data_IF_397827519197
#
_entry.id   IF_397827519197
#
_cell.length_a   1.000
_cell.length_b   1.000
_cell.length_c   1.000
_cell.angle_alpha   90.00
_cell.angle_beta   90.00
_cell.angle_gamma   90.00
#
_symmetry.space_group_name_H-M   'P 1'
#
loop_
_entity.id
_entity.type
_entity.pdbx_description
1 polymer ?
#
# COMPACT_ATOMS: atom_id res chain seq x y z
N UNK A 1 -10.72 17.63 -4.39
CA UNK A 1 -11.54 16.46 -3.37
C UNK A 1 -10.94 15.17 -4.06
N UNK A 2 -10.28 14.45 -3.25
CA UNK A 2 -9.59 12.97 -3.87
C UNK A 2 -10.03 11.98 -3.26
N UNK A 3 -10.45 11.04 -3.91
CA UNK A 3 -10.71 9.51 -3.55
C UNK A 3 -10.12 8.56 -3.27
N UNK A 4 -9.95 7.52 -2.62
CA UNK A 4 -8.97 6.43 -2.79
C UNK A 4 -9.78 5.19 -2.23
N UNK A 5 -9.84 4.22 -2.85
CA UNK A 5 -10.26 3.18 -2.70
C UNK A 5 -9.63 1.73 -2.26
N UNK A 6 -10.15 0.95 -1.18
CA UNK A 6 -8.87 -0.14 -0.89
C UNK A 6 -9.69 -0.77 -1.24
N UNK A 7 -9.01 -2.48 -1.10
CA UNK A 7 -9.30 -3.53 -1.14
C UNK A 7 -9.44 -3.77 0.32
N UNK A 8 -10.71 -4.96 0.15
CA UNK A 8 -11.16 -5.16 1.92
C UNK A 8 -10.04 -5.83 2.84
N UNK A 9 -9.00 -5.93 2.35
CA UNK A 9 -7.77 -6.73 3.92
C UNK A 9 -7.65 -5.50 4.29
N UNK A 10 -7.46 -4.79 3.82
CA UNK A 10 -6.43 -3.08 4.07
C UNK A 10 -8.34 -1.88 4.81
N UNK A 11 -9.27 -2.42 4.95
CA UNK A 11 -10.03 -2.00 5.02
C UNK A 11 -10.17 -1.52 6.54
N UNK A 12 -9.99 -2.81 7.66
CA UNK A 12 -9.97 -2.28 9.27
C UNK A 12 -8.78 -1.65 9.90
N UNK A 13 -7.64 -1.53 8.60
CA UNK A 13 -6.02 -0.89 9.04
C UNK A 13 -6.44 0.52 8.63
N UNK A 14 -7.64 0.78 7.28
CA UNK A 14 -7.44 2.21 7.30
C UNK A 14 -8.49 3.16 7.88
N UNK A 15 -9.39 1.96 8.12
CA UNK A 15 -10.54 2.76 9.29
C UNK A 15 -10.21 2.87 10.56
N UNK A 16 -8.97 2.19 11.19
CA UNK A 16 -7.93 2.01 12.60
C UNK A 16 -7.55 2.42 12.89
N UNK A 17 -7.38 3.85 11.53
CA UNK A 17 -6.37 4.61 11.05
C UNK A 17 -4.48 4.29 11.54
N UNK A 18 -4.40 3.06 11.16
CA UNK A 18 -2.90 2.08 11.55
C UNK A 18 -2.27 2.21 10.16
N UNK A 19 -3.10 2.38 9.31
CA UNK A 19 -2.37 2.39 7.70
C UNK A 19 -2.80 3.86 7.51
N UNK A 20 -1.28 4.59 7.02
CA UNK A 20 -1.74 6.00 7.47
C UNK A 20 -1.03 6.64 5.84
N UNK A 21 -0.64 5.47 4.37
CA UNK A 21 -0.49 5.96 3.27
C UNK A 21 -1.28 4.53 1.88
N UNK A 22 -1.14 5.21 1.11
CA UNK A 22 -1.18 3.75 0.09
C UNK A 22 -0.41 4.51 -1.13
N UNK A 23 -0.02 3.43 -1.74
CA UNK A 23 0.57 3.39 -3.41
C UNK A 23 -0.30 3.36 -4.31
N UNK A 24 -0.16 4.20 -5.44
CA UNK A 24 -0.77 4.12 -6.61
C UNK A 24 -0.18 4.55 -7.84
N UNK A 25 -1.07 4.34 -8.91
CA UNK A 25 -0.47 4.38 -10.40
C UNK A 25 -0.75 5.78 -10.66
N UNK A 26 0.32 6.09 -11.28
CA UNK A 26 0.05 8.18 -11.66
C UNK A 26 -1.43 7.71 -12.34
N UNK A 27 -2.08 9.21 -12.38
CA UNK A 27 -3.26 9.44 -12.76
C UNK A 27 -3.44 11.32 -12.96
N UNK A 28 -4.33 11.37 -14.01
CA UNK A 28 -4.75 13.14 -13.79
C UNK A 28 -4.22 13.85 -12.28
N UNK A 29 -4.98 13.11 -11.22
CA UNK A 29 -5.02 14.01 -10.62
C UNK A 29 -4.78 13.05 -8.96
N UNK A 30 -3.66 13.55 -8.11
CA UNK A 30 -3.96 12.37 -6.79
C UNK A 30 -4.11 13.87 -6.02
N UNK A 31 -4.57 14.11 -4.73
CA UNK A 31 -4.68 14.85 -3.79
C UNK A 31 -3.18 15.39 -3.26
N UNK A 32 -3.25 16.81 -3.19
CA UNK A 32 -2.08 17.92 -2.93
C UNK A 32 -1.98 17.93 -1.04
N UNK A 33 -0.80 17.72 -0.91
CA UNK A 33 -0.62 18.62 1.04
C UNK A 33 -2.06 19.65 1.32
N UNK A 34 -2.03 19.17 2.19
CA UNK A 34 -3.32 19.78 3.03
C UNK A 34 -4.39 19.87 2.20
N UNK A 35 -4.97 19.07 1.50
CA UNK A 35 -6.45 18.58 0.68
C UNK A 35 -6.95 17.33 1.93
N UNK A 36 -7.74 17.41 2.23
CA UNK A 36 -8.58 16.18 2.33
C UNK A 36 -8.87 14.90 1.47
N UNK A 37 -8.49 13.41 2.09
CA UNK A 37 -8.69 13.13 1.39
C UNK A 37 -9.90 11.69 1.93
N UNK A 38 -10.75 11.08 0.42
CA UNK A 38 -11.68 10.12 1.18
C UNK A 38 -11.19 8.98 0.97
N UNK A 39 -11.41 8.27 1.75
CA UNK A 39 -11.02 6.54 2.09
C UNK A 39 -12.52 5.71 2.19
N UNK A 40 -12.43 4.83 0.82
CA UNK A 40 -13.26 4.35 1.37
C UNK A 40 -13.22 2.78 0.49
N UNK A 41 -13.84 1.53 0.94
CA UNK A 41 -13.77 0.41 0.16
C UNK A 41 -15.52 0.04 -0.25
N UNK A 42 -14.93 -0.71 -1.91
CA UNK A 42 -15.60 -0.72 -3.04
C UNK A 42 -16.76 0.00 -3.75
N UNK A 43 -15.25 1.13 -3.61
CA UNK A 43 -16.02 2.19 -4.70
C UNK A 43 -16.50 1.76 -5.75
N UNK A 44 -17.62 2.54 -6.06
CA UNK A 44 -18.35 2.61 -7.25
C UNK A 44 -19.60 1.05 -7.70
N UNK A 45 -19.90 0.18 -6.22
CA UNK A 45 -20.73 -0.86 -5.95
C UNK A 45 -21.62 -0.26 -5.17
N UNK A 46 -22.36 -1.31 -4.78
CA UNK A 46 -23.20 -1.37 -3.69
C UNK A 46 -22.89 -1.49 -2.77
N UNK A 47 -21.42 -1.95 -2.21
CA UNK A 47 -21.15 -1.88 -1.52
C UNK A 47 -19.97 -1.05 -0.77
N UNK A 48 -20.05 0.09 -1.29
CA UNK A 48 -19.32 1.33 -1.03
C UNK A 48 -19.49 1.70 0.52
N UNK A 49 -18.39 1.57 1.52
CA UNK A 49 -18.67 2.19 2.36
C UNK A 49 -17.20 3.51 2.85
N UNK A 50 -17.66 4.46 3.53
CA UNK A 50 -16.63 5.25 3.74
C UNK A 50 -15.90 4.53 5.02
N UNK A 51 -14.78 4.63 5.06
CA UNK A 51 -13.57 4.15 6.06
C UNK A 51 -13.06 4.87 7.00
N UNK A 52 -12.89 6.11 6.88
CA UNK A 52 -12.90 7.69 7.96
C UNK A 52 -13.47 8.95 7.78
N UNK A 53 -14.00 9.11 8.77
CA UNK A 53 -15.14 10.19 9.57
C UNK A 53 -14.47 11.20 10.67
N UNK A 54 -13.95 12.40 10.66
CA UNK A 54 -13.52 13.17 9.07
C UNK A 54 -12.67 12.80 8.17
N UNK A 55 -12.61 13.37 7.53
CA UNK A 55 -11.83 12.72 6.29
C UNK A 55 -10.28 13.43 6.52
N UNK A 56 -8.79 11.92 6.28
CA UNK A 56 -7.93 12.92 7.02
C UNK A 56 -7.23 13.57 5.85
N UNK A 57 -6.26 14.00 6.55
CA UNK A 57 -5.31 15.51 5.50
C UNK A 57 -4.66 14.67 5.00
N UNK A 58 -4.46 14.86 3.96
CA UNK A 58 -3.11 14.57 2.71
C UNK A 58 -1.45 15.37 3.59
N UNK A 59 -0.55 14.88 3.87
CA UNK A 59 0.77 15.47 4.01
C UNK A 59 1.51 15.57 3.51
N UNK A 60 1.40 14.42 2.45
CA UNK A 60 2.64 14.26 1.39
C UNK A 60 2.72 13.32 0.25
N UNK A 61 3.10 13.87 -1.29
CA UNK A 61 3.00 12.68 -2.17
C UNK A 61 4.65 12.89 -2.64
N UNK A 62 4.97 11.80 -3.07
CA UNK A 62 5.98 11.37 -3.69
C UNK A 62 6.21 9.99 -4.39
N UNK A 63 7.17 10.55 -5.64
CA UNK A 63 6.88 9.41 -6.54
C UNK A 63 7.55 8.21 -5.85
N UNK A 64 7.60 7.11 -6.22
CA UNK A 64 7.60 5.73 -5.77
C UNK A 64 7.85 4.72 -7.06
N UNK A 65 8.94 3.74 -7.11
CA UNK A 65 9.36 3.16 -7.81
C UNK A 65 9.20 1.33 -6.98
N UNK A 66 8.22 0.83 -7.70
CA UNK A 66 8.87 -0.33 -6.81
C UNK A 66 8.94 -1.72 -8.13
N UNK A 67 10.50 -2.34 -8.25
CA UNK A 67 10.84 -3.31 -8.82
C UNK A 67 10.28 -4.36 -8.10
N UNK A 68 9.55 -5.25 -9.42
CA UNK A 68 9.29 -7.37 -8.79
C UNK A 68 10.22 -7.96 -9.45
N UNK A 69 10.54 -8.81 -8.88
CA UNK A 69 10.82 -10.23 -10.09
C UNK A 69 10.69 -11.71 -9.10
N UNK A 70 10.17 -12.09 -10.26
CA UNK A 70 10.01 -13.98 -9.96
C UNK A 70 11.28 -14.70 -8.88
N UNK A 71 12.60 -13.98 -9.34
CA UNK A 71 13.70 -14.82 -9.43
C UNK A 71 13.81 -14.35 -7.77
N UNK A 72 13.50 -13.65 -7.28
CA UNK A 72 13.59 -13.54 -5.87
C UNK A 72 12.99 -14.24 -5.02
N UNK A 73 13.06 -14.57 -3.67
CA UNK A 73 12.19 -15.09 -3.11
C UNK A 73 11.05 -14.21 -2.17
N UNK A 74 11.12 -13.24 -2.13
CA UNK A 74 10.13 -12.13 -1.70
C UNK A 74 9.66 -11.58 -2.89
N UNK A 75 9.98 -11.84 -3.70
CA UNK A 75 9.42 -11.20 -4.93
C UNK A 75 9.97 -9.29 -5.34
N UNK A 76 10.02 -8.67 -3.70
CA UNK A 76 10.37 -7.41 -4.13
C UNK A 76 12.24 -7.02 -4.20
N UNK A 77 12.73 -7.05 -5.43
CA UNK A 77 13.78 -6.13 -5.65
C UNK A 77 14.62 -5.23 -5.27
N UNK A 78 13.61 -4.09 -5.01
CA UNK A 78 13.99 -2.75 -4.87
C UNK A 78 12.45 -2.09 -4.16
N UNK A 79 12.82 -0.50 -3.67
CA UNK A 79 11.57 0.02 -3.52
C UNK A 79 12.59 1.52 -3.37
N UNK A 80 12.14 2.76 -4.44
CA UNK A 80 12.76 3.91 -4.35
C UNK A 80 11.85 4.97 -3.96
N UNK A 81 12.10 5.59 -2.78
CA UNK A 81 10.74 6.62 -2.25
C UNK A 81 11.68 7.77 -2.71
N UNK A 82 10.83 8.89 -3.57
CA UNK A 82 11.66 10.06 -3.66
C UNK A 82 12.69 10.58 -4.32
N UNK A 83 13.47 9.56 -4.91
CA UNK A 83 14.53 9.15 -5.41
C UNK A 83 15.44 8.63 -4.25
N UNK A 84 15.37 7.84 -3.17
CA UNK A 84 15.76 7.24 -2.13
C UNK A 84 15.59 5.75 -1.96
N UNK A 85 16.61 5.28 -2.54
CA UNK A 85 16.12 3.51 -2.38
C UNK A 85 16.33 3.20 -0.78
N UNK A 86 15.66 2.26 -0.18
CA UNK A 86 15.34 1.63 0.92
C UNK A 86 16.17 0.44 0.81
N UNK A 87 16.53 0.32 1.97
CA UNK A 87 17.75 -1.02 2.81
C UNK A 87 15.97 -2.14 2.96
N UNK A 88 16.92 -3.16 3.18
CA UNK A 88 16.35 -4.40 3.32
C UNK A 88 15.20 -4.39 4.34
N UNK A 89 15.75 -3.65 5.40
CA UNK A 89 14.35 -3.57 6.70
C UNK A 89 13.82 -2.21 6.57
N UNK A 90 13.49 -1.36 5.56
CA UNK A 90 13.04 -0.24 5.70
C UNK A 90 12.28 -0.54 4.61
N UNK A 91 12.53 -1.54 3.55
CA UNK A 91 11.37 -2.75 2.69
C UNK A 91 10.33 -2.91 3.64
N UNK A 92 10.53 -4.10 4.55
CA UNK A 92 10.13 -4.56 5.67
C UNK A 92 9.18 -3.80 6.24
N UNK A 93 9.54 -2.54 7.07
CA UNK A 93 8.59 -1.40 7.78
C UNK A 93 7.99 -1.24 6.91
N UNK A 94 8.41 -0.75 5.73
CA UNK A 94 7.18 -0.03 4.62
C UNK A 94 6.72 -1.08 4.20
N UNK A 95 6.18 -2.17 4.29
CA UNK A 95 5.84 -3.31 3.71
C UNK A 95 4.47 -3.35 5.06
N UNK A 96 5.27 -3.35 6.09
CA UNK A 96 3.79 -3.87 7.16
C UNK A 96 3.32 -2.23 7.10
N UNK A 97 3.72 -1.15 7.03
CA UNK A 97 3.28 0.06 7.75
C UNK A 97 2.13 0.56 6.15
N UNK A 98 2.13 -0.04 4.92
CA UNK A 98 1.58 -0.27 3.71
C UNK A 98 0.43 -1.56 3.93
N UNK A 99 0.54 -1.80 4.95
CA UNK A 99 -0.97 -2.84 5.79
C UNK A 99 -0.47 -4.33 5.11
N UNK A 100 0.74 -5.07 4.62
CA UNK A 100 0.93 -6.64 4.29
C UNK A 100 1.52 -7.09 5.81
N UNK A 101 1.59 -6.30 7.10
CA UNK A 101 2.11 -7.13 7.80
C UNK A 101 1.28 -8.14 8.27
N UNK A 102 2.12 -9.45 8.76
CA UNK A 102 1.72 -10.75 8.90
C UNK A 102 0.19 -10.66 9.85
N UNK A 103 0.33 -9.72 11.00
CA UNK A 103 -0.73 -9.71 12.28
C UNK A 103 -2.46 -8.82 11.22
N UNK A 104 -1.76 -8.52 10.50
CA UNK A 104 -3.20 -7.87 9.75
C UNK A 104 -4.00 -8.83 8.71
N UNK A 105 -2.89 -9.17 7.68
CA UNK A 105 -3.34 -9.87 6.53
C UNK A 105 -3.14 -11.63 6.61
N UNK A 106 -2.68 -11.72 7.83
CA UNK A 106 -1.80 -13.48 7.43
C UNK A 106 -0.56 -13.60 7.18
N UNK A 107 -0.52 -14.86 7.28
CA UNK A 107 1.29 -15.01 6.57
C UNK A 107 1.20 -15.87 5.62
N UNK A 108 1.03 -15.03 4.37
CA UNK A 108 0.46 -15.52 3.04
C UNK A 108 1.56 -16.87 2.75
N UNK A 109 2.61 -16.83 2.98
CA UNK A 109 3.99 -17.67 2.19
C UNK A 109 3.42 -18.88 3.05
N UNK A 110 3.27 -18.76 4.47
CA UNK A 110 2.83 -20.09 5.27
C UNK A 110 1.84 -20.94 4.34
N UNK A 111 0.67 -19.92 4.58
CA UNK A 111 -0.49 -20.79 4.05
C UNK A 111 -0.04 -21.33 2.63
N UNK A 112 0.95 -20.68 1.95
CA UNK A 112 0.80 -21.21 0.31
C UNK A 112 1.41 -22.05 1.03
N UNK A 113 2.91 -22.39 1.19
CA UNK A 113 4.11 -23.19 1.13
C UNK A 113 4.71 -23.87 2.08
N UNK A 114 4.02 -23.73 3.36
CA UNK A 114 4.56 -23.92 5.08
C UNK A 114 5.53 -23.33 5.45
N UNK A 115 6.07 -22.11 4.77
CA UNK A 115 7.10 -21.11 5.33
C UNK A 115 7.51 -19.87 5.35
N UNK A 116 7.78 -19.86 6.94
CA UNK A 116 7.83 -18.13 7.61
C UNK A 116 7.83 -17.34 6.43
N UNK A 117 6.79 -16.63 5.98
CA UNK A 117 6.98 -15.24 5.13
C UNK A 117 7.01 -13.91 5.99
N UNK A 118 6.72 -12.65 5.61
CA UNK A 118 7.13 -11.37 5.87
C UNK A 118 5.99 -10.74 5.52
N UNK A 119 6.15 -9.32 5.72
CA UNK A 119 5.15 -8.12 5.31
C UNK A 119 5.91 -7.99 3.72
N UNK A 120 6.99 -7.71 3.57
CA UNK A 120 7.85 -8.14 2.11
C UNK A 120 7.06 -8.48 1.53
N UNK A 121 7.15 -10.10 2.15
CA UNK A 121 6.89 -11.33 1.09
C UNK A 121 5.63 -10.99 0.87
N UNK A 122 4.12 -10.76 1.53
CA UNK A 122 2.85 -10.45 1.81
C UNK A 122 2.90 -9.57 0.39
N UNK A 123 3.69 -8.58 0.40
CA UNK A 123 3.78 -7.16 -0.42
C UNK A 123 3.72 -7.80 -1.64
N UNK A 124 5.01 -8.27 -1.98
CA UNK A 124 5.55 -8.84 -2.91
C UNK A 124 4.97 -9.96 -4.03
N UNK A 125 4.07 -11.09 -3.45
CA UNK A 125 2.95 -11.56 -3.75
C UNK A 125 1.94 -10.93 -3.98
N UNK A 126 1.01 -9.84 -3.67
CA UNK A 126 0.21 -9.24 -3.93
C UNK A 126 0.65 -8.10 -4.82
N UNK A 127 1.72 -7.15 -5.39
CA UNK A 127 2.43 -6.95 -6.57
C UNK A 127 2.25 -7.36 -8.04
N UNK A 128 3.33 -8.60 -7.60
CA UNK A 128 3.22 -9.82 -8.68
C UNK A 128 1.97 -10.13 -9.12
N UNK A 129 0.75 -10.43 -8.55
CA UNK A 129 -0.41 -10.81 -8.77
C UNK A 129 -1.22 -9.52 -9.65
N UNK A 130 -1.32 -8.55 -8.61
CA UNK A 130 -2.06 -7.33 -9.20
C UNK A 130 -1.20 -6.75 -11.00
N UNK A 131 0.20 -6.15 -10.57
CA UNK A 131 0.45 -5.71 -11.66
C UNK A 131 1.85 -7.05 -12.54
N UNK A 132 1.74 -8.02 -12.43
CA UNK A 132 3.48 -8.53 -12.34
C UNK A 132 4.42 -8.17 -12.53
N UNK A 133 5.63 -9.13 -12.78
CA UNK A 133 7.02 -9.03 -12.40
C UNK A 133 7.49 -7.51 -13.36
N UNK A 134 8.39 -7.05 -12.76
CA UNK A 134 8.81 -5.95 -13.89
C UNK A 134 9.08 -4.46 -12.99
N UNK A 135 8.97 -3.47 -13.24
CA UNK A 135 9.29 -1.64 -12.52
C UNK A 135 7.52 -1.43 -13.00
N UNK A 136 7.47 -1.21 -12.14
CA UNK A 136 6.12 -0.14 -11.03
C UNK A 136 6.28 1.41 -11.08
N UNK A 137 5.48 2.30 -11.49
CA UNK A 137 5.84 3.83 -11.45
C UNK A 137 4.60 4.06 -10.58
N UNK A 138 4.93 4.85 -10.10
CA UNK A 138 3.30 5.57 -9.01
C UNK A 138 3.89 6.78 -8.03
N UNK A 139 2.99 7.00 -7.48
CA UNK A 139 2.89 8.03 -6.26
C UNK A 139 2.55 7.31 -4.50
N UNK A 140 3.15 7.98 -3.82
CA UNK A 140 3.17 7.33 -2.72
C UNK A 140 2.35 8.57 -1.78
N UNK A 141 1.12 8.24 -1.16
CA UNK A 141 0.29 9.15 -0.78
C UNK A 141 -0.04 9.21 0.55
N UNK A 142 0.23 10.00 1.73
CA UNK A 142 0.52 9.85 3.18
C UNK A 142 -0.03 10.84 3.36
N UNK A 143 -1.16 10.69 4.80
CA UNK A 143 -2.08 11.46 5.22
C UNK A 143 -2.15 11.17 6.47
N UNK A 144 -2.18 12.11 7.56
CA UNK A 144 -2.33 12.52 8.91
C UNK A 144 -4.27 12.55 9.18
N UNK A 145 -4.42 11.31 10.47
CA UNK A 145 -5.87 12.42 11.05
C UNK A 145 -5.89 13.54 11.21
N UNK A 146 -7.16 13.88 10.78
CA UNK A 146 -7.82 15.42 10.86
C UNK A 146 -7.99 16.03 12.39
#
# INVERSE_FOLDING_TARGET
>A
MVAYSFKPMFAPQVSGLTKLHTVRADRKRHARPGEAVQLYQGMRTRNCVKLVDPDPVCVRVRPIAILTTPLLEDFIASIVIGGRSLHRDEIEAFATADGFGIEHVDDWRWLRIGREGSARWNMGAFWEAEHGAGLFEGQLIEWEPA
#
